data_IF_044219205566
#
_entry.id   IF_044219205566
#
_cell.length_a   1.000
_cell.length_b   1.000
_cell.length_c   1.000
_cell.angle_alpha   90.00
_cell.angle_beta   90.00
_cell.angle_gamma   90.00
#
_symmetry.space_group_name_H-M   'P 1'
#
loop_
_entity.id
_entity.type
_entity.pdbx_description
1 polymer ?
#
# COMPACT_ATOMS: atom_id res chain seq x y z
N UNK A 1 -5.89 13.19 24.07
CA UNK A 1 -4.78 12.11 23.41
C UNK A 1 -3.78 12.37 22.91
N UNK A 2 -2.70 11.68 23.21
CA UNK A 2 -1.26 11.21 23.38
C UNK A 2 -0.88 11.57 22.18
N UNK A 3 0.61 11.65 21.47
CA UNK A 3 1.23 11.18 20.70
C UNK A 3 1.16 9.56 20.28
N UNK A 4 1.19 8.57 21.73
CA UNK A 4 1.36 7.67 21.67
C UNK A 4 -0.15 6.80 21.27
N UNK A 5 -0.97 7.48 22.16
CA UNK A 5 -2.29 7.26 21.52
C UNK A 5 -2.91 7.30 19.65
N UNK A 6 -2.60 8.28 19.44
CA UNK A 6 -2.70 8.64 17.90
C UNK A 6 -1.71 7.59 16.92
N UNK A 7 -0.33 6.99 17.49
CA UNK A 7 0.04 6.39 17.04
C UNK A 7 -0.22 4.58 16.41
N UNK A 8 -1.06 4.26 18.18
CA UNK A 8 -1.46 3.18 18.11
C UNK A 8 -3.11 3.10 17.16
N UNK A 9 -4.00 4.15 17.43
CA UNK A 9 -4.47 4.31 16.74
C UNK A 9 -4.13 4.28 14.87
N UNK A 10 -3.59 5.09 14.61
CA UNK A 10 -3.35 4.48 13.33
C UNK A 10 -2.75 3.22 12.95
N UNK A 11 -1.72 2.78 13.30
CA UNK A 11 -1.32 1.32 13.27
C UNK A 11 -2.60 0.15 13.39
N UNK A 12 -3.36 0.48 14.12
CA UNK A 12 -4.55 -0.09 14.58
C UNK A 12 -5.77 -0.23 13.82
N UNK A 13 -5.66 1.08 12.94
CA UNK A 13 -6.27 1.29 11.49
C UNK A 13 -5.75 0.98 9.89
N UNK A 14 -4.69 0.52 10.18
CA UNK A 14 -3.89 0.27 9.01
C UNK A 14 -3.91 -1.23 9.07
N UNK A 15 -3.78 -1.98 10.18
CA UNK A 15 -3.85 -3.37 9.93
C UNK A 15 -5.45 -4.06 9.89
N UNK A 16 -6.58 -3.19 10.35
CA UNK A 16 -7.58 -3.65 10.14
C UNK A 16 -8.22 -3.36 8.71
N UNK A 17 -7.63 -2.03 7.98
CA UNK A 17 -7.69 -2.20 6.74
C UNK A 17 -7.10 -3.07 5.56
N UNK A 18 -5.43 -3.29 6.62
CA UNK A 18 -4.89 -4.45 5.69
C UNK A 18 -5.59 -5.87 5.64
N UNK A 19 -6.25 -6.47 7.03
CA UNK A 19 -6.51 -7.61 6.92
C UNK A 19 -7.73 -7.34 6.23
N UNK A 20 -8.96 -6.69 6.28
CA UNK A 20 -10.27 -6.33 5.30
C UNK A 20 -9.60 -6.50 3.59
N UNK A 21 -8.43 -5.93 3.27
CA UNK A 21 -8.09 -6.07 2.08
C UNK A 21 -7.11 -7.66 1.72
N UNK A 22 -6.92 -8.05 2.14
CA UNK A 22 -6.42 -9.76 2.33
C UNK A 22 -8.05 -10.15 2.14
N UNK A 23 -9.07 -10.24 2.89
CA UNK A 23 -9.80 -11.41 2.91
C UNK A 23 -10.78 -10.82 1.43
N UNK A 24 -10.95 -9.57 0.76
CA UNK A 24 -11.38 -9.09 -0.37
C UNK A 24 -10.42 -9.92 -1.69
N UNK A 25 -9.16 -10.09 -1.46
CA UNK A 25 -8.63 -10.76 -2.53
C UNK A 25 -8.12 -12.01 -2.29
N UNK A 26 -8.88 -12.80 -0.97
CA UNK A 26 -9.10 -13.91 -1.03
C UNK A 26 -9.81 -14.81 -2.39
N UNK A 27 -8.80 -15.65 -3.21
CA UNK A 27 -8.98 -16.71 -4.38
C UNK A 27 -8.83 -15.96 -5.44
N UNK A 28 -8.38 -14.54 -5.69
CA UNK A 28 -8.45 -14.12 -6.66
C UNK A 28 -6.73 -14.31 -7.15
N UNK A 29 -6.45 -14.42 -8.42
CA UNK A 29 -4.74 -14.24 -9.00
C UNK A 29 -4.45 -12.50 -8.79
N UNK A 30 -3.08 -12.18 -8.71
CA UNK A 30 -2.21 -11.13 -8.53
C UNK A 30 -1.26 -11.37 -7.65
N UNK A 31 -0.76 -10.12 -7.94
CA UNK A 31 0.47 -9.66 -7.36
C UNK A 31 0.10 -8.60 -5.95
N UNK A 32 1.04 -8.65 -4.94
CA UNK A 32 0.80 -7.16 -4.29
C UNK A 32 1.60 -6.69 -4.20
N UNK A 33 1.71 -5.13 -3.95
CA UNK A 33 2.43 -4.31 -4.28
C UNK A 33 2.70 -3.22 -2.51
N UNK A 34 3.15 -3.27 -1.93
CA UNK A 34 3.94 -2.62 -0.92
C UNK A 34 4.47 -1.01 -0.86
N UNK A 35 4.37 0.04 -0.68
CA UNK A 35 4.82 1.14 -1.69
C UNK A 35 5.13 1.93 -0.36
N UNK A 36 6.42 1.85 0.29
CA UNK A 36 7.08 2.54 1.57
C UNK A 36 7.21 1.11 2.32
N UNK A 37 8.37 0.40 2.49
CA UNK A 37 8.46 -0.63 3.34
C UNK A 37 9.20 -0.24 5.14
N UNK A 38 9.76 1.07 4.94
CA UNK A 38 9.76 1.60 6.38
C UNK A 38 10.68 0.56 7.65
N UNK A 39 10.09 0.65 8.51
CA UNK A 39 10.40 -0.43 9.29
C UNK A 39 10.05 -2.27 9.62
N UNK A 40 9.47 -2.35 7.76
CA UNK A 40 8.59 -3.87 7.40
C UNK A 40 7.31 -4.23 8.14
N UNK A 41 6.99 -3.70 8.95
CA UNK A 41 5.80 -3.87 10.00
C UNK A 41 4.45 -4.13 9.01
N UNK A 42 4.15 -3.51 7.68
CA UNK A 42 3.16 -3.76 7.00
C UNK A 42 3.43 -4.68 6.32
N UNK A 43 4.58 -4.51 5.18
CA UNK A 43 5.32 -5.52 4.41
C UNK A 43 5.08 -7.20 5.66
N UNK A 44 5.53 -7.51 6.61
CA UNK A 44 5.88 -8.47 7.78
C UNK A 44 4.52 -8.76 7.73
N UNK A 45 3.28 -7.93 8.35
CA UNK A 45 1.85 -8.59 8.24
C UNK A 45 1.29 -9.43 7.11
N UNK A 46 1.76 -8.52 5.71
CA UNK A 46 0.93 -9.21 4.35
C UNK A 46 1.79 -10.32 3.93
N UNK A 47 3.18 -10.37 4.23
CA UNK A 47 3.69 -11.80 4.04
C UNK A 47 3.24 -13.11 4.73
N UNK A 48 2.84 -12.73 6.16
CA UNK A 48 1.97 -13.80 6.90
C UNK A 48 0.79 -13.87 6.57
N UNK A 49 -0.03 -12.81 6.13
CA UNK A 49 -1.62 -13.30 5.86
C UNK A 49 -1.32 -13.90 4.67
N UNK A 50 -0.53 -13.66 3.71
CA UNK A 50 -0.38 -14.15 2.29
C UNK A 50 0.71 -14.84 1.78
N UNK A 51 1.38 -16.41 2.62
CA UNK A 51 2.51 -16.76 2.04
C UNK A 51 3.01 -16.88 1.10
N UNK A 52 1.47 -17.79 0.30
CA UNK A 52 1.83 -17.54 -1.27
C UNK A 52 1.80 -16.67 -2.26
N UNK A 53 1.98 -15.74 -1.89
CA UNK A 53 1.49 -14.55 -2.89
C UNK A 53 3.08 -14.17 -3.14
N UNK A 54 3.52 -13.46 -4.07
CA UNK A 54 4.38 -12.33 -4.12
C UNK A 54 4.07 -11.03 -4.07
N UNK A 55 4.50 -10.50 -3.47
CA UNK A 55 4.96 -9.02 -2.70
C UNK A 55 5.73 -8.32 -3.40
N UNK A 56 5.68 -7.06 -4.19
CA UNK A 56 6.69 -6.52 -4.54
C UNK A 56 6.62 -5.31 -3.35
N UNK A 57 8.28 -5.15 -3.56
CA UNK A 57 8.53 -3.70 -2.49
C UNK A 57 9.28 -2.66 -3.18
N UNK A 58 8.80 -1.02 -2.69
CA UNK A 58 9.32 0.11 -3.14
C UNK A 58 9.83 0.44 -2.18
N UNK A 59 11.12 1.12 -2.37
CA UNK A 59 11.71 2.10 -1.36
C UNK A 59 12.98 2.48 -1.66
N UNK A 60 13.31 3.77 -1.03
CA UNK A 60 14.63 4.22 -1.46
C UNK A 60 15.35 3.54 -0.90
N UNK A 61 15.42 3.37 0.37
CA UNK A 61 16.39 2.48 1.08
C UNK A 61 15.92 0.54 2.02
N UNK A 62 16.92 0.03 2.14
CA UNK A 62 16.02 -1.07 2.71
C UNK A 62 16.85 -0.62 4.52
N UNK A 63 15.58 -0.17 4.98
CA UNK A 63 16.28 -0.18 6.69
C UNK A 63 15.19 -0.93 7.21
N UNK A 64 14.46 -1.71 7.25
CA UNK A 64 13.31 -2.45 7.95
C UNK A 64 14.25 -3.44 9.07
N UNK A 65 13.35 -3.85 9.98
CA UNK A 65 13.87 -4.65 11.05
C UNK A 65 14.71 -5.79 9.80
N UNK A 66 15.31 -6.29 11.11
CA UNK A 66 16.21 -7.52 10.68
C UNK A 66 15.60 -9.08 9.43
N UNK A 67 14.62 -9.07 10.39
CA UNK A 67 13.36 -10.03 9.89
C UNK A 67 12.25 -10.05 9.35
N UNK A 68 12.31 -8.45 8.90
CA UNK A 68 11.49 -8.05 7.94
C UNK A 68 11.88 -7.83 6.43
N UNK A 69 12.87 -8.05 5.84
CA UNK A 69 13.73 -7.80 4.40
C UNK A 69 12.64 -8.80 3.56
N UNK A 70 12.86 -7.79 2.19
CA UNK A 70 12.02 -9.18 1.41
C UNK A 70 13.03 -9.03 0.65
N UNK A 71 12.81 -10.83 -0.33
CA UNK A 71 14.07 -10.97 -1.11
C UNK A 71 14.26 -10.09 -2.20
N UNK A 72 15.50 -9.86 -2.53
CA UNK A 72 16.24 -8.80 -3.59
C UNK A 72 15.58 -9.03 -4.82
N UNK A 73 14.61 -9.91 -5.57
CA UNK A 73 14.43 -10.31 -6.72
C UNK A 73 13.14 -8.83 -6.48
N UNK A 74 12.41 -9.04 -5.12
CA UNK A 74 10.47 -8.53 -5.19
C UNK A 74 10.85 -7.20 -4.84
N UNK A 75 12.37 -6.21 -4.73
CA UNK A 75 12.48 -4.85 -4.03
C UNK A 75 12.69 -3.69 -5.35
N UNK A 76 11.75 -3.23 -5.39
CA UNK A 76 12.10 -1.89 -6.65
C UNK A 76 12.82 -0.79 -5.71
N UNK A 77 14.25 -0.79 -5.67
CA UNK A 77 15.14 0.41 -5.16
C UNK A 77 15.32 1.54 -5.46
N UNK A 78 14.86 2.76 -5.39
CA UNK A 78 15.30 3.91 -5.96
C UNK A 78 13.82 4.86 -5.71
N UNK A 79 14.01 5.95 -6.10
CA UNK A 79 13.19 7.09 -6.43
C UNK A 79 11.74 6.28 -6.64
N UNK A 80 10.53 6.52 -6.05
CA UNK A 80 9.32 6.01 -6.52
C UNK A 80 8.99 5.87 -7.36
N UNK A 81 8.74 7.54 -8.15
CA UNK A 81 8.19 7.52 -9.76
C UNK A 81 9.15 6.56 -10.47
N UNK A 82 10.22 6.46 -10.31
CA UNK A 82 11.18 5.82 -11.38
C UNK A 82 10.60 4.12 -11.20
N UNK A 83 10.76 3.58 -10.35
CA UNK A 83 10.54 2.40 -9.52
C UNK A 83 9.44 1.83 -10.12
N UNK A 84 7.77 2.72 -9.88
CA UNK A 84 6.86 2.65 -10.46
C UNK A 84 6.45 2.60 -11.89
N UNK A 85 7.28 2.92 -12.86
CA UNK A 85 7.55 3.36 -14.35
C UNK A 85 8.20 1.94 -14.58
N UNK A 86 9.16 1.40 -13.74
CA UNK A 86 9.92 0.67 -14.08
C UNK A 86 9.28 -1.08 -13.67
N UNK A 87 8.45 -1.25 -12.75
CA UNK A 87 7.77 -2.07 -12.67
C UNK A 87 6.62 -2.02 -13.61
N UNK A 88 5.87 -0.89 -13.82
CA UNK A 88 4.90 -0.97 -14.85
C UNK A 88 4.87 -1.64 -16.16
N UNK A 89 6.23 -1.54 -16.49
CA UNK A 89 6.94 -2.26 -17.86
C UNK A 89 7.01 -3.77 -17.17
N UNK A 90 7.88 -4.15 -16.46
CA UNK A 90 8.12 -5.57 -15.78
C UNK A 90 6.93 -6.37 -15.47
N UNK A 91 6.00 -5.89 -14.85
CA UNK A 91 4.73 -6.31 -14.03
C UNK A 91 3.28 -6.23 -15.04
N UNK A 92 3.33 -5.43 -15.32
CA UNK A 92 2.28 -5.19 -16.28
C UNK A 92 0.93 -4.70 -15.23
N UNK A 93 -0.38 -5.04 -15.68
CA UNK A 93 -1.59 -4.75 -14.76
C UNK A 93 -1.91 -6.11 -14.24
N UNK A 94 -1.13 -6.62 -13.60
CA UNK A 94 -1.16 -7.29 -12.63
C UNK A 94 -1.65 -7.71 -11.00
N UNK A 95 -1.52 -6.44 -10.35
CA UNK A 95 -1.44 -6.17 -9.27
C UNK A 95 -2.76 -5.89 -8.82
N UNK A 96 -3.34 -7.23 -7.90
CA UNK A 96 -4.32 -7.52 -7.30
C UNK A 96 -4.89 -6.26 -6.18
N UNK A 97 -3.84 -5.96 -5.24
CA UNK A 97 -3.81 -5.28 -4.31
C UNK A 97 -2.38 -4.33 -4.07
N UNK A 98 -2.76 -2.99 -3.23
CA UNK A 98 -1.52 -2.06 -3.26
C UNK A 98 -1.92 -1.51 -1.81
N UNK A 99 -1.12 -1.69 -1.21
CA UNK A 99 -0.81 -0.74 0.40
C UNK A 99 0.19 0.27 -0.16
N UNK A 100 -0.11 1.39 0.37
CA UNK A 100 0.88 2.41 0.01
C UNK A 100 0.51 3.41 1.00
N UNK A 101 1.76 3.78 1.78
CA UNK A 101 1.81 4.59 3.10
C UNK A 101 3.05 5.45 2.80
N UNK A 102 1.96 6.75 1.91
CA UNK A 102 2.92 7.47 1.30
C UNK A 102 2.78 8.99 1.64
N UNK A 103 2.04 9.28 2.59
CA UNK A 103 2.11 10.58 3.60
C UNK A 103 2.93 10.90 4.25
N UNK A 104 3.44 12.04 4.20
CA UNK A 104 4.08 12.98 5.63
C UNK A 104 3.34 13.26 5.98
N UNK A 105 4.31 13.81 7.17
CA UNK A 105 3.60 14.48 8.30
C UNK A 105 2.99 15.57 7.63
N UNK A 106 3.29 16.52 7.04
CA UNK A 106 2.88 17.53 6.37
C UNK A 106 1.98 17.34 5.08
N UNK A 107 0.45 18.04 5.27
CA UNK A 107 -0.73 17.83 4.26
C UNK A 107 -0.34 18.09 3.15
N UNK A 108 0.33 19.45 2.45
CA UNK A 108 0.78 19.64 1.23
C UNK A 108 1.72 18.98 0.45
N UNK A 109 2.73 18.49 1.51
CA UNK A 109 3.64 17.51 1.19
C UNK A 109 3.09 15.93 0.78
N UNK A 110 1.99 15.57 1.84
CA UNK A 110 1.39 14.11 1.09
C UNK A 110 0.78 14.81 -0.19
N UNK A 111 -0.07 15.87 -0.52
CA UNK A 111 -1.18 16.45 -1.44
C UNK A 111 0.06 15.62 -2.48
N UNK A 112 1.32 16.78 -2.75
CA UNK A 112 1.81 16.36 -3.66
C UNK A 112 2.36 15.22 -4.16
N UNK A 113 2.70 14.33 -3.43
CA UNK A 113 2.92 12.46 -3.32
C UNK A 113 1.40 12.32 -3.85
N UNK A 114 1.25 11.86 -3.11
CA UNK A 114 -0.53 11.78 -4.16
C UNK A 114 -0.96 11.88 -5.71
N UNK A 115 -0.56 12.88 -6.03
CA UNK A 115 -0.91 13.65 -7.03
C UNK A 115 0.53 13.13 -8.17
N UNK A 116 1.58 12.67 -7.87
CA UNK A 116 2.70 12.01 -8.83
C UNK A 116 2.48 10.96 -8.20
N UNK A 117 1.98 10.17 -7.31
CA UNK A 117 2.04 8.59 -7.17
C UNK A 117 1.05 8.28 -7.77
N UNK A 118 0.08 8.37 -7.12
CA UNK A 118 -1.54 7.57 -7.82
C UNK A 118 -1.35 7.39 -9.10
N UNK A 119 -1.47 8.34 -10.09
CA UNK A 119 -1.56 7.92 -11.62
C UNK A 119 -0.13 7.04 -12.24
N UNK A 120 1.05 6.66 -11.12
CA UNK A 120 1.73 5.87 -11.60
C UNK A 120 1.77 4.43 -10.29
N UNK A 121 0.70 4.50 -9.88
CA UNK A 121 0.51 2.76 -9.39
C UNK A 121 -0.55 2.37 -10.72
N UNK A 122 -2.07 3.55 -11.12
CA UNK A 122 -2.74 2.74 -11.92
C UNK A 122 -2.40 1.69 -12.99
N UNK A 123 -1.46 1.73 -13.52
CA UNK A 123 -1.37 1.02 -14.80
C UNK A 123 -0.82 -0.59 -14.16
N UNK A 124 -0.48 -0.89 -13.07
CA UNK A 124 -0.06 -1.99 -12.26
C UNK A 124 -1.15 -2.66 -11.75
N UNK A 125 -2.31 -2.04 -11.56
CA UNK A 125 -3.57 -2.44 -11.04
C UNK A 125 -4.38 -3.30 -12.11
N UNK A 126 -5.08 -4.43 -11.45
CA UNK A 126 -5.90 -4.56 -12.79
C UNK A 126 -6.97 -3.83 -11.88
N UNK A 127 -8.18 -4.42 -13.14
CA UNK A 127 -9.68 -4.43 -12.55
C UNK A 127 -10.15 -4.78 -11.66
N UNK A 128 -10.72 -4.10 -10.27
CA UNK A 128 -11.38 -4.70 -9.40
C UNK A 128 -10.10 -4.87 -7.99
N UNK A 129 -8.76 -4.43 -8.59
CA UNK A 129 -7.66 -4.23 -7.38
C UNK A 129 -8.09 -3.41 -6.04
N UNK A 130 -7.74 -3.91 -4.91
CA UNK A 130 -7.91 -3.01 -4.02
C UNK A 130 -6.75 -2.23 -3.60
N UNK A 131 -7.07 -1.19 -3.02
CA UNK A 131 -5.72 -0.48 -2.85
C UNK A 131 -5.78 0.14 -1.16
N UNK A 132 -5.32 -0.14 -0.57
CA UNK A 132 -5.30 0.36 1.37
C UNK A 132 -4.28 1.65 1.22
N UNK A 133 -4.30 2.61 1.70
CA UNK A 133 -3.87 3.63 1.84
C UNK A 133 -3.60 4.46 3.21
N UNK A 134 -2.84 5.61 3.24
CA UNK A 134 -3.00 6.86 4.37
C UNK A 134 -3.63 8.15 4.16
N UNK A 135 -3.52 7.74 2.49
CA UNK A 135 -4.14 9.23 1.80
C UNK A 135 -4.86 8.32 0.73
N UNK A 136 -6.32 9.22 0.30
CA UNK A 136 -7.00 9.01 -0.50
C UNK A 136 -6.46 9.47 -1.83
N UNK A 137 -7.10 8.35 -2.88
CA UNK A 137 -6.49 8.57 -3.94
C UNK A 137 -7.49 8.88 -4.81
N UNK A 138 -7.54 10.24 -5.37
CA UNK A 138 -8.44 11.00 -5.80
C UNK A 138 -8.26 11.13 -7.26
N UNK A 139 -8.36 10.30 -7.98
CA UNK A 139 -8.41 9.80 -9.62
C UNK A 139 -10.04 8.83 -10.06
N UNK A 140 -10.49 9.36 -11.14
CA UNK A 140 -11.28 8.86 -11.69
C UNK A 140 -11.81 7.22 -11.67
N UNK A 141 -10.39 6.56 -11.76
CA UNK A 141 -10.29 5.08 -11.83
C UNK A 141 -10.23 4.47 -10.48
N UNK A 142 -10.44 5.00 -9.16
CA UNK A 142 -10.46 4.22 -8.24
C UNK A 142 -12.03 4.70 -7.28
N UNK A 143 -12.63 3.99 -7.29
CA UNK A 143 -13.76 4.70 -6.23
C UNK A 143 -13.74 4.42 -4.49
N UNK A 144 -14.30 4.71 -3.66
CA UNK A 144 -14.44 4.46 -2.47
C UNK A 144 -14.58 3.29 -1.73
N UNK A 145 -14.07 2.60 -0.89
CA UNK A 145 -14.60 1.14 0.19
C UNK A 145 -14.98 1.82 1.10
N UNK A 146 -16.19 0.69 1.46
CA UNK A 146 -16.54 1.15 3.01
C UNK A 146 -14.99 0.48 4.07
N UNK A 147 -15.21 1.31 5.48
CA UNK A 147 -13.67 0.98 5.97
C UNK A 147 -14.72 -0.29 6.97
N UNK A 148 -13.57 -1.27 7.63
CA UNK A 148 -13.76 -1.80 8.55
C UNK A 148 -14.77 -1.67 9.80
N UNK A 149 -15.38 -1.47 10.72
CA UNK A 149 -15.93 -1.43 11.57
C UNK A 149 -14.66 -1.03 12.31
N UNK A 150 -15.12 0.47 13.30
CA UNK A 150 -13.52 0.76 14.58
C UNK A 150 -12.74 1.55 13.74
N UNK A 151 -12.75 1.23 12.37
CA UNK A 151 -11.82 2.18 11.80
C UNK A 151 -12.01 3.64 11.32
N UNK A 152 -11.85 4.79 12.09
CA UNK A 152 -12.04 6.10 11.68
C UNK A 152 -12.00 6.74 10.62
N UNK A 153 -13.03 7.59 10.21
CA UNK A 153 -13.20 7.91 8.79
C UNK A 153 -11.92 9.06 8.77
N UNK A 154 -11.28 9.30 7.48
CA UNK A 154 -10.04 9.65 7.28
C UNK A 154 -8.51 9.62 7.87
N UNK A 155 -8.23 8.54 8.97
CA UNK A 155 -7.57 7.64 9.36
C UNK A 155 -6.50 6.88 8.20
N UNK A 156 -7.07 5.93 7.50
CA UNK A 156 -6.84 4.86 6.53
C UNK A 156 -8.19 4.80 5.69
N UNK A 157 -7.42 4.84 4.27
CA UNK A 157 -8.19 4.45 3.33
C UNK A 157 -8.15 2.91 2.56
N UNK A 158 -9.56 2.86 2.03
CA UNK A 158 -9.70 1.60 1.20
C UNK A 158 -10.58 2.12 0.02
N UNK A 159 -9.40 1.83 -0.98
CA UNK A 159 -10.57 2.12 -2.36
C UNK A 159 -10.22 0.67 -3.17
N UNK A 160 -11.22 1.27 -4.11
CA UNK A 160 -11.47 -0.21 -5.50
C UNK A 160 -10.79 0.29 -6.79
N UNK A 161 -9.97 -0.26 -7.73
CA UNK A 161 -9.99 0.18 -9.01
C UNK A 161 -10.84 -0.09 -10.09
N UNK A 162 -11.64 0.93 -10.83
CA UNK A 162 -12.53 0.19 -11.65
C UNK A 162 -12.68 -0.46 -12.75
#
# INVERSE_FOLDING_TARGET
MTRLDAAIRRLQAQRMCLDAAVAQIAGKPGIVLELGLGNGRSYDHLRTALPDRQIFVFDRNVSPHPDCIPPDENMYLGEMDEMLKSAARDLGSNAIMAHADIGYGDAVKSAKNVALIGPLIMPLLCPGAVVVSDRALNFPEVEAMDLPEGVPDGLYFMQRRL
#
